data_IF_148684847696
#
_entry.id   IF_148684847696
#
_cell.length_a   1.000
_cell.length_b   1.000
_cell.length_c   1.000
_cell.angle_alpha   90.00
_cell.angle_beta   90.00
_cell.angle_gamma   90.00
#
_symmetry.space_group_name_H-M   'P 1'
#
loop_
_entity.id
_entity.type
_entity.pdbx_description
1 polymer ?
#
# COMPACT_ATOMS: atom_id res chain seq x y z
N UNK A 1 -3.96 97.22 7.76
CA UNK A 1 -4.67 96.44 7.06
C UNK A 1 -3.87 95.28 7.01
N UNK A 2 -3.48 94.44 7.91
CA UNK A 2 -2.41 93.48 7.30
C UNK A 2 -3.39 91.86 7.34
N UNK A 3 -3.27 91.23 5.90
CA UNK A 3 -4.20 90.04 5.59
C UNK A 3 -2.65 89.11 5.86
N UNK A 4 -3.02 88.11 6.45
CA UNK A 4 -2.85 86.92 7.11
C UNK A 4 -3.16 86.03 6.06
N UNK A 5 -2.47 85.04 5.02
CA UNK A 5 -2.52 84.37 4.06
C UNK A 5 -2.52 82.82 5.40
N UNK A 6 -3.56 82.04 5.03
CA UNK A 6 -3.87 80.69 5.63
C UNK A 6 -2.69 79.80 4.67
N UNK A 7 -1.75 79.16 5.24
CA UNK A 7 -1.20 77.96 3.85
C UNK A 7 -1.65 76.82 4.88
N UNK A 8 -2.88 76.11 4.38
CA UNK A 8 -3.28 74.77 4.56
C UNK A 8 -2.02 73.63 4.01
N UNK A 9 -0.84 72.82 4.61
CA UNK A 9 -0.24 71.47 4.16
C UNK A 9 -1.46 70.67 4.25
N UNK A 10 -0.96 69.79 2.82
CA UNK A 10 -1.39 68.78 2.39
C UNK A 10 -1.54 67.38 3.48
N UNK A 11 -1.67 66.91 4.28
CA UNK A 11 -1.76 65.95 4.92
C UNK A 11 -1.63 64.71 3.75
N UNK A 12 -0.40 64.21 3.76
CA UNK A 12 0.01 62.95 2.91
C UNK A 12 -0.20 61.59 3.76
N UNK A 13 -1.61 60.75 3.21
CA UNK A 13 -1.75 59.83 3.54
C UNK A 13 -0.86 58.32 3.05
N UNK A 14 -0.19 57.95 4.16
CA UNK A 14 0.44 56.60 4.05
C UNK A 14 -0.62 55.42 3.52
N UNK A 15 -0.86 55.30 2.79
CA UNK A 15 -1.87 54.16 2.30
C UNK A 15 -0.97 52.71 2.76
N UNK A 16 -1.08 52.31 4.54
CA UNK A 16 -0.24 50.80 4.41
C UNK A 16 -1.03 50.08 3.85
N UNK A 17 -0.32 49.42 2.99
CA UNK A 17 -0.45 48.24 2.15
C UNK A 17 -0.35 47.05 2.87
N UNK A 18 -1.59 45.96 3.40
CA UNK A 18 -0.95 45.18 4.34
C UNK A 18 -0.80 43.88 3.38
N UNK A 19 0.24 43.14 3.23
CA UNK A 19 0.36 41.65 2.55
C UNK A 19 -0.09 41.01 3.71
N UNK A 20 -1.20 40.40 3.39
CA UNK A 20 -1.98 39.21 3.87
C UNK A 20 -1.41 37.87 3.18
N UNK A 21 -0.18 37.26 3.84
CA UNK A 21 0.19 36.11 3.50
C UNK A 21 -0.62 34.99 4.09
N UNK A 22 -1.11 34.45 2.53
CA UNK A 22 -2.18 33.20 2.85
C UNK A 22 -0.73 32.60 3.11
N UNK A 23 -0.82 31.80 4.28
CA UNK A 23 -0.43 30.51 4.97
C UNK A 23 -0.80 28.99 4.21
N UNK A 24 -0.92 28.99 3.11
CA UNK A 24 -1.73 27.41 2.58
C UNK A 24 -1.09 26.13 3.32
N UNK A 25 -1.72 25.81 4.35
CA UNK A 25 -1.15 24.33 4.89
C UNK A 25 -1.76 23.71 4.01
N UNK A 26 -0.42 23.11 3.01
CA UNK A 26 -1.11 21.88 2.46
C UNK A 26 -1.02 20.59 3.67
N UNK A 27 -1.93 20.19 4.03
CA UNK A 27 -1.91 19.18 4.48
C UNK A 27 -1.30 17.81 3.92
N UNK A 28 -0.43 17.47 3.83
CA UNK A 28 0.40 16.64 3.04
C UNK A 28 -0.59 15.59 3.66
N UNK A 29 -1.53 14.53 2.68
CA UNK A 29 -2.29 13.64 3.35
C UNK A 29 -1.48 12.72 2.65
N UNK A 30 -0.85 12.01 4.18
CA UNK A 30 0.09 10.97 4.15
C UNK A 30 -0.73 10.09 3.24
N UNK A 31 -0.21 9.17 2.53
CA UNK A 31 -0.86 7.80 1.89
C UNK A 31 -1.00 6.97 3.02
N UNK A 32 -2.10 6.35 2.96
CA UNK A 32 -1.77 4.83 3.50
C UNK A 32 -0.82 3.92 3.60
N UNK A 33 -0.15 3.42 4.48
CA UNK A 33 0.59 2.53 4.46
C UNK A 33 -0.83 1.28 5.94
N UNK A 34 0.44 0.32 5.58
CA UNK A 34 -0.35 -1.04 6.67
C UNK A 34 0.21 -1.12 7.51
N UNK A 35 -1.03 -1.03 8.41
CA UNK A 35 -1.65 -0.62 9.98
C UNK A 35 -1.51 -1.80 10.74
N UNK A 36 -1.25 -2.26 11.97
CA UNK A 36 -1.63 -2.76 13.01
C UNK A 36 -1.79 -4.25 12.97
N UNK A 37 -0.13 -4.86 12.34
CA UNK A 37 0.23 -5.85 12.25
C UNK A 37 -0.11 -6.61 13.57
N UNK A 38 -0.72 -7.85 13.60
CA UNK A 38 -1.11 -9.04 14.21
C UNK A 38 -0.25 -10.08 13.90
N UNK A 39 0.59 -10.42 14.14
CA UNK A 39 1.39 -12.01 14.02
C UNK A 39 0.79 -13.30 14.34
N UNK A 40 -0.13 -14.03 13.69
CA UNK A 40 -0.47 -14.92 13.95
C UNK A 40 0.51 -16.42 13.69
N UNK A 41 1.28 -16.43 12.83
CA UNK A 41 2.70 -17.26 13.16
C UNK A 41 3.58 -16.74 12.26
N UNK A 42 5.04 -17.70 12.64
CA UNK A 42 6.15 -17.03 12.12
C UNK A 42 6.82 -15.90 13.29
N UNK A 43 8.08 -16.30 13.04
CA UNK A 43 9.44 -15.17 13.62
C UNK A 43 9.06 -14.37 13.06
N UNK A 44 8.54 -13.00 13.43
CA UNK A 44 8.84 -11.89 12.50
C UNK A 44 8.92 -10.59 13.70
N UNK A 45 10.03 -9.52 12.48
CA UNK A 45 10.09 -7.95 13.11
C UNK A 45 9.61 -7.33 11.53
N UNK A 46 8.99 -6.62 12.74
CA UNK A 46 8.75 -5.37 11.45
C UNK A 46 8.76 -4.05 11.68
N UNK A 47 9.86 -3.20 11.07
CA UNK A 47 10.04 -1.46 11.33
C UNK A 47 9.67 -1.13 10.45
N UNK A 48 9.71 0.16 10.79
CA UNK A 48 9.28 1.31 9.79
C UNK A 48 7.72 1.32 10.32
N UNK A 49 7.18 0.89 10.77
CA UNK A 49 5.51 1.30 11.29
C UNK A 49 5.79 3.12 11.29
N UNK A 50 4.41 3.78 10.75
CA UNK A 50 4.48 4.73 10.43
C UNK A 50 5.36 5.83 9.51
N UNK A 51 6.03 5.33 8.81
CA UNK A 51 6.77 5.82 7.84
C UNK A 51 6.34 5.06 6.59
N UNK A 52 6.93 6.08 5.57
CA UNK A 52 7.03 5.78 4.04
C UNK A 52 7.39 4.25 3.59
N UNK A 53 8.54 3.63 4.62
CA UNK A 53 9.15 2.43 4.53
C UNK A 53 8.85 1.41 5.51
N UNK A 54 7.85 0.36 5.36
CA UNK A 54 7.87 -0.74 5.88
C UNK A 54 8.80 -2.10 5.96
N UNK A 55 9.68 -2.58 6.44
CA UNK A 55 10.21 -3.52 6.60
C UNK A 55 9.69 -4.92 7.04
N UNK A 56 9.90 -5.63 6.57
CA UNK A 56 9.09 -7.26 7.38
C UNK A 56 10.73 -8.30 7.08
N UNK A 57 11.14 -8.08 8.46
CA UNK A 57 11.95 -9.29 8.64
C UNK A 57 11.72 -10.60 8.97
N UNK A 58 11.18 -11.62 7.94
CA UNK A 58 11.04 -12.92 8.75
C UNK A 58 12.24 -14.02 8.57
N UNK A 59 11.86 -14.67 9.72
CA UNK A 59 12.96 -15.52 10.35
C UNK A 59 12.64 -17.51 9.95
N UNK A 60 11.22 -17.48 9.87
CA UNK A 60 10.64 -18.21 9.68
C UNK A 60 10.37 -18.37 7.95
N UNK A 61 10.00 -20.27 7.35
CA UNK A 61 9.70 -20.42 5.65
C UNK A 61 8.46 -19.93 5.89
N UNK A 62 7.16 -20.11 6.51
CA UNK A 62 6.06 -19.11 6.72
C UNK A 62 5.68 -18.44 7.76
N UNK A 63 5.09 -17.48 7.12
CA UNK A 63 4.54 -16.47 8.06
C UNK A 63 3.12 -16.33 8.17
N UNK A 64 2.55 -15.74 9.35
CA UNK A 64 0.84 -15.21 8.70
C UNK A 64 0.75 -14.19 9.70
N UNK A 65 0.57 -13.15 9.12
CA UNK A 65 0.12 -11.39 9.45
C UNK A 65 -0.98 -11.34 9.43
N UNK A 66 -1.92 -11.07 10.41
CA UNK A 66 -2.87 -10.19 10.42
C UNK A 66 -2.68 -8.45 10.20
N UNK A 67 -4.05 -7.98 9.62
CA UNK A 67 -3.43 -6.17 9.30
C UNK A 67 -4.69 -5.77 9.32
N UNK A 68 -4.90 -4.76 10.13
CA UNK A 68 -6.08 -3.70 9.78
C UNK A 68 -6.83 -3.34 8.65
N UNK A 69 -5.38 -2.74 8.38
CA UNK A 69 -5.59 -2.11 6.43
C UNK A 69 -3.86 -2.39 5.97
N UNK A 70 -4.00 -2.69 4.92
CA UNK A 70 -3.05 -2.93 3.78
C UNK A 70 -3.20 -2.90 2.21
N UNK A 71 -2.66 -1.39 2.14
CA UNK A 71 -2.33 -0.27 1.32
C UNK A 71 -1.10 0.07 1.34
N UNK A 72 -0.37 0.89 0.06
CA UNK A 72 0.93 1.29 -0.03
C UNK A 72 1.14 2.19 -0.77
N UNK A 73 1.17 3.52 -0.38
CA UNK A 73 0.94 5.21 -1.00
C UNK A 73 2.03 5.29 -2.23
N UNK A 74 2.15 5.90 -3.20
CA UNK A 74 2.99 6.73 -4.32
C UNK A 74 3.95 6.69 -3.58
N UNK A 75 4.96 6.12 -3.73
CA UNK A 75 6.06 6.82 -3.11
C UNK A 75 6.36 5.40 -1.45
N UNK A 76 5.45 4.95 -1.24
CA UNK A 76 5.48 3.90 -0.25
C UNK A 76 6.46 2.39 -0.19
N UNK A 77 6.75 1.93 0.70
CA UNK A 77 7.63 0.87 0.24
C UNK A 77 7.10 -0.08 1.10
N UNK A 78 7.33 -1.23 1.10
CA UNK A 78 6.90 -2.70 1.71
C UNK A 78 8.13 -3.51 1.24
N UNK A 79 9.14 -3.70 2.20
CA UNK A 79 9.86 -5.08 2.03
C UNK A 79 9.82 -6.28 2.87
N UNK A 80 9.76 -7.73 2.30
CA UNK A 80 9.94 -8.24 3.06
C UNK A 80 10.82 -9.38 2.81
N UNK A 81 12.16 -9.26 3.84
CA UNK A 81 12.96 -10.01 3.41
C UNK A 81 13.16 -11.70 4.49
N UNK A 82 13.13 -12.50 3.39
CA UNK A 82 12.38 -14.03 4.31
C UNK A 82 13.55 -15.02 3.87
N UNK A 83 14.02 -15.91 4.79
CA UNK A 83 15.08 -16.95 4.40
C UNK A 83 15.55 -16.99 3.21
N UNK A 84 14.24 -17.58 2.57
CA UNK A 84 14.65 -18.29 0.80
C UNK A 84 13.37 -17.76 0.05
N UNK A 85 13.62 -18.14 -1.27
CA UNK A 85 12.94 -17.78 -2.24
C UNK A 85 11.48 -18.90 -2.37
N UNK A 86 11.47 -19.82 -1.15
CA UNK A 86 10.91 -20.94 -1.16
C UNK A 86 9.58 -19.98 0.30
N UNK A 87 10.22 -19.83 0.75
CA UNK A 87 10.00 -19.29 1.81
C UNK A 87 8.28 -18.14 1.63
N UNK A 88 7.25 -18.19 2.51
CA UNK A 88 5.94 -17.59 2.18
C UNK A 88 5.66 -16.55 3.20
N UNK A 89 5.09 -15.75 3.36
CA UNK A 89 3.89 -14.64 4.02
C UNK A 89 2.46 -14.69 3.44
N UNK A 90 1.96 -14.89 4.34
CA UNK A 90 0.12 -14.29 4.25
C UNK A 90 0.20 -13.13 4.92
N UNK A 91 -0.59 -12.33 3.85
CA UNK A 91 -1.18 -11.20 4.57
C UNK A 91 -2.34 -10.94 4.55
N UNK A 92 -3.05 -10.59 5.36
CA UNK A 92 -4.35 -10.87 5.29
C UNK A 92 -5.12 -9.72 5.80
N UNK A 93 -5.77 -8.64 5.39
CA UNK A 93 -6.85 -7.64 5.90
C UNK A 93 -8.06 -8.42 6.74
N UNK A 94 -8.17 -7.79 7.92
CA UNK A 94 -8.82 -7.83 9.13
C UNK A 94 -10.10 -6.69 9.33
N UNK A 95 -9.41 -5.46 8.79
CA UNK A 95 -10.62 -4.59 8.51
C UNK A 95 -10.95 -4.25 7.48
N UNK A 96 -12.09 -3.26 7.15
CA UNK A 96 -13.24 -3.07 6.36
C UNK A 96 -12.77 -2.57 4.99
N UNK A 97 -11.68 -1.61 4.74
CA UNK A 97 -10.57 -1.00 3.93
C UNK A 97 -10.37 -1.88 2.62
N UNK A 98 -10.69 -1.54 1.48
CA UNK A 98 -9.89 -2.22 0.09
C UNK A 98 -8.53 -1.84 0.58
N UNK A 99 -7.83 -2.89 -0.17
CA UNK A 99 -6.19 -2.49 -0.26
C UNK A 99 -5.61 -1.98 -1.65
N UNK A 100 -5.42 -1.04 -1.68
CA UNK A 100 -4.98 0.11 -2.69
C UNK A 100 -2.79 0.47 -2.64
N UNK A 101 -2.72 -0.62 -3.67
CA UNK A 101 -1.10 -0.72 -3.96
C UNK A 101 -0.66 0.28 -5.43
N UNK A 102 -0.55 1.71 -4.39
CA UNK A 102 0.15 2.70 -5.26
C UNK A 102 1.41 2.50 -5.61
N UNK A 103 2.33 2.20 -4.35
CA UNK A 103 3.70 1.97 -4.06
C UNK A 103 4.63 0.45 -4.46
N UNK A 104 5.53 0.45 -3.64
CA UNK A 104 6.36 -0.59 -3.97
C UNK A 104 5.93 -1.57 -3.27
N UNK A 105 5.70 -2.85 -3.49
CA UNK A 105 6.03 -4.43 -2.58
C UNK A 105 7.33 -5.29 -3.06
N UNK A 106 7.70 -5.19 -2.02
CA UNK A 106 9.41 -6.23 -3.04
C UNK A 106 9.07 -7.84 -2.04
N UNK A 107 9.43 -8.94 -2.29
CA UNK A 107 9.99 -9.99 -1.59
C UNK A 107 10.85 -10.69 -2.04
N UNK A 108 12.17 -11.64 -1.59
CA UNK A 108 12.47 -12.29 -2.46
C UNK A 108 11.62 -13.71 -2.31
N UNK A 109 10.34 -13.94 -1.49
CA UNK A 109 9.65 -15.11 -1.71
C UNK A 109 7.99 -15.01 -1.93
N UNK A 110 7.62 -15.88 -1.37
CA UNK A 110 6.02 -15.66 -1.83
C UNK A 110 5.34 -14.46 -0.85
N UNK A 111 4.80 -13.59 -1.51
CA UNK A 111 3.66 -12.46 -0.99
C UNK A 111 2.00 -13.43 -1.37
N UNK A 112 1.66 -13.65 -0.45
CA UNK A 112 -0.41 -13.67 -0.21
C UNK A 112 -0.98 -12.30 0.49
N UNK A 113 -1.76 -11.50 -0.36
CA UNK A 113 -2.30 -10.45 0.28
C UNK A 113 -3.60 -11.03 -0.10
N UNK A 114 -4.13 -11.17 0.92
CA UNK A 114 -5.95 -11.68 1.27
C UNK A 114 -6.64 -9.91 1.57
N UNK A 115 -7.34 -10.23 1.13
CA UNK A 115 -8.39 -8.48 1.79
C UNK A 115 -9.61 -8.92 0.60
N UNK A 116 -10.65 -9.27 1.53
CA UNK A 116 -12.40 -9.65 1.26
C UNK A 116 -12.57 -8.14 0.51
N UNK A 117 -12.74 -7.39 1.30
CA UNK A 117 -12.95 -5.74 0.82
C UNK A 117 -12.15 -5.11 -0.64
N UNK A 118 -10.91 -5.98 -1.41
CA UNK A 118 -11.27 -5.70 -2.39
C UNK A 118 -9.41 -5.47 -2.65
N UNK A 119 -8.67 -6.11 -3.57
CA UNK A 119 -7.54 -5.35 -3.76
C UNK A 119 -7.23 -4.63 -5.54
N UNK A 120 -6.47 -3.19 -4.96
CA UNK A 120 -6.38 -2.83 -6.67
C UNK A 120 -4.72 -2.36 -6.71
N UNK A 121 -3.66 -2.85 -7.68
CA UNK A 121 -2.66 -2.45 -7.75
C UNK A 121 -2.72 -1.34 -8.65
N UNK A 122 -2.73 0.01 -8.62
CA UNK A 122 -2.80 1.69 -9.74
C UNK A 122 -1.71 1.13 -9.92
N UNK A 123 -1.68 2.11 -11.55
CA UNK A 123 -0.90 2.32 -12.62
C UNK A 123 0.43 2.39 -11.76
N UNK A 124 0.41 3.14 -10.86
CA UNK A 124 1.84 3.75 -10.18
C UNK A 124 2.30 2.46 -9.41
N UNK A 125 1.77 1.38 -8.92
CA UNK A 125 1.82 0.35 -8.26
C UNK A 125 2.69 -1.06 -8.82
N UNK A 126 4.19 -1.12 -8.21
CA UNK A 126 4.93 -2.17 -8.52
C UNK A 126 5.06 -3.34 -7.78
N UNK A 127 4.68 -3.99 -7.98
CA UNK A 127 4.87 -5.37 -6.70
C UNK A 127 5.93 -6.63 -7.70
N UNK A 128 7.27 -6.99 -6.85
CA UNK A 128 8.12 -7.49 -7.06
C UNK A 128 8.69 -8.72 -6.41
N UNK A 129 8.30 -9.58 -6.51
CA UNK A 129 8.13 -11.09 -5.30
C UNK A 129 8.56 -12.56 -5.97
N UNK A 130 9.03 -13.00 -5.39
CA UNK A 130 9.41 -14.40 -5.85
C UNK A 130 7.99 -15.17 -6.46
N UNK A 131 6.90 -15.39 -5.93
CA UNK A 131 5.59 -15.33 -6.55
C UNK A 131 4.76 -14.24 -5.74
N UNK A 132 3.54 -14.12 -6.16
CA UNK A 132 2.50 -13.71 -5.61
C UNK A 132 1.17 -13.54 -5.89
N UNK A 133 0.14 -13.34 -4.56
CA UNK A 133 -1.52 -14.00 -4.81
C UNK A 133 -1.69 -12.56 -4.52
N UNK A 134 -2.57 -12.11 -5.55
CA UNK A 134 -3.74 -11.43 -4.48
C UNK A 134 -5.08 -12.05 -4.40
N UNK A 135 -5.76 -12.15 -3.45
CA UNK A 135 -7.18 -12.63 -3.08
C UNK A 135 -8.03 -11.68 -2.14
N UNK A 136 -9.47 -11.59 -2.92
CA UNK A 136 -10.87 -11.39 -1.86
C UNK A 136 -11.08 -12.91 -1.75
N UNK A 137 -10.79 -13.87 -1.89
CA UNK A 137 -11.03 -15.14 -1.25
C UNK A 137 -10.33 -15.70 -0.01
N UNK A 138 -10.73 -16.04 1.24
CA UNK A 138 -9.91 -16.40 2.28
C UNK A 138 -9.32 -17.89 2.15
N UNK A 139 -8.61 -17.91 2.41
CA UNK A 139 -7.51 -19.49 2.99
C UNK A 139 -7.61 -19.63 4.71
N UNK A 140 -7.76 -20.31 5.30
CA UNK A 140 -7.04 -21.21 6.74
C UNK A 140 -6.03 -21.03 6.84
N UNK A 141 -5.69 -20.16 8.17
CA UNK A 141 -4.22 -20.85 8.45
C UNK A 141 -3.40 -22.15 8.25
N UNK A 142 -4.05 -23.07 8.63
CA UNK A 142 -3.80 -24.38 9.18
C UNK A 142 -3.44 -25.51 7.34
N UNK A 143 -4.61 -24.86 6.63
CA UNK A 143 -4.18 -24.93 4.99
C UNK A 143 -3.14 -24.43 4.39
N UNK A 144 -2.64 -23.14 4.77
CA UNK A 144 -1.47 -22.21 4.55
C UNK A 144 -0.04 -23.35 4.78
N UNK A 145 -0.40 -23.53 5.97
CA UNK A 145 1.18 -23.92 6.73
C UNK A 145 0.91 -25.13 6.31
N UNK A 146 0.10 -25.81 5.29
CA UNK A 146 0.44 -27.05 4.89
C UNK A 146 0.75 -27.30 3.49
N UNK A 147 0.70 -25.80 3.45
CA UNK A 147 0.84 -25.83 1.78
C UNK A 147 -0.39 -26.26 0.82
N UNK A 148 -1.67 -26.19 1.96
CA UNK A 148 -2.50 -26.62 0.66
C UNK A 148 -3.39 -25.53 0.51
N UNK A 149 -3.64 -24.74 -0.95
CA UNK A 149 -3.86 -23.81 -1.59
C UNK A 149 -5.48 -23.69 -1.26
N UNK A 150 -6.63 -23.58 -0.63
CA UNK A 150 -8.04 -23.96 -1.03
C UNK A 150 -8.48 -23.10 -0.42
N UNK A 151 -8.68 -21.98 -1.37
CA UNK A 151 -9.58 -20.61 -1.27
C UNK A 151 -11.19 -20.92 -1.69
N UNK A 152 -11.11 -19.93 0.09
CA UNK A 152 -12.99 -20.29 -0.07
C UNK A 152 -13.37 -18.29 -0.39
N UNK A 153 -14.73 -18.31 -1.19
CA UNK A 153 -15.62 -17.24 -1.07
C UNK A 153 -16.32 -16.54 0.37
N UNK A 154 -15.92 -15.48 0.35
CA UNK A 154 -16.90 -14.85 1.51
C UNK A 154 -17.87 -13.85 0.88
N UNK A 155 -18.82 -14.20 1.14
CA UNK A 155 -20.85 -13.73 0.84
C UNK A 155 -19.88 -12.34 0.15
N UNK A 156 -19.46 -11.44 0.81
CA UNK A 156 -19.33 -9.94 0.13
C UNK A 156 -17.87 -9.81 -0.72
N UNK A 157 -17.22 -10.62 -0.74
CA UNK A 157 -15.87 -10.77 -1.56
C UNK A 157 -15.96 -9.83 -2.67
N UNK A 158 -15.21 -8.56 -3.02
CA UNK A 158 -14.79 -7.95 -4.02
C UNK A 158 -14.29 -7.91 -4.58
N UNK A 159 -13.72 -7.42 -6.19
CA UNK A 159 -12.55 -8.15 -6.89
C UNK A 159 -11.50 -7.65 -6.81
N UNK A 160 -10.58 -8.03 -7.62
CA UNK A 160 -8.96 -7.79 -7.78
C UNK A 160 -8.81 -7.36 -8.65
N UNK A 161 -8.14 -6.04 -8.80
CA UNK A 161 -7.61 -4.88 -10.17
C UNK A 161 -6.01 -5.12 -10.10
N UNK A 162 -5.26 -4.87 -11.34
CA UNK A 162 -4.52 -4.64 -11.84
C UNK A 162 -4.12 -3.77 -12.72
N UNK A 163 -3.83 -2.51 -12.20
CA UNK A 163 -3.51 -1.51 -13.44
C UNK A 163 -2.09 -1.77 -13.51
N UNK A 164 -1.30 -1.92 -12.80
CA UNK A 164 0.10 -1.46 -12.36
C UNK A 164 1.04 -2.91 -12.82
N UNK A 165 2.69 -2.83 -12.37
CA UNK A 165 3.11 -3.80 -12.26
C UNK A 165 3.31 -4.99 -11.44
N UNK A 166 3.01 -6.39 -12.21
CA UNK A 166 3.59 -7.52 -11.33
C UNK A 166 4.46 -8.08 -12.00
N UNK A 167 5.40 -8.38 -11.02
CA UNK A 167 6.53 -9.05 -11.56
C UNK A 167 7.12 -10.12 -10.48
N UNK A 168 7.12 -11.54 -10.99
CA UNK A 168 7.81 -12.59 -10.24
C UNK A 168 9.18 -13.14 -10.51
N UNK A 169 9.57 -13.65 -9.79
CA UNK A 169 10.65 -14.00 -10.25
C UNK A 169 10.68 -15.75 -10.75
N UNK A 170 11.55 -15.92 -11.59
CA UNK A 170 11.78 -16.76 -12.50
C UNK A 170 11.62 -18.45 -11.80
N UNK A 171 10.36 -19.09 -12.64
CA UNK A 171 9.69 -20.18 -11.95
C UNK A 171 8.45 -20.04 -11.14
N UNK A 172 8.29 -18.24 -10.63
CA UNK A 172 7.15 -18.24 -9.90
C UNK A 172 5.86 -18.13 -10.47
N UNK A 173 4.69 -17.59 -9.58
CA UNK A 173 3.38 -17.47 -10.29
C UNK A 173 3.14 -16.30 -9.60
N UNK A 174 2.31 -15.48 -10.60
CA UNK A 174 1.37 -14.52 -10.25
C UNK A 174 -0.04 -15.23 -10.21
N UNK A 175 -0.97 -14.82 -9.14
CA UNK A 175 -2.16 -15.10 -9.31
C UNK A 175 -3.35 -14.36 -8.77
N UNK A 176 -4.12 -13.74 -9.20
CA UNK A 176 -5.68 -12.75 -8.75
C UNK A 176 -6.82 -13.82 -8.55
N UNK A 177 -7.21 -13.70 -7.58
CA UNK A 177 -8.13 -14.58 -7.64
C UNK A 177 -9.43 -13.62 -6.34
N UNK A 178 -10.83 -13.64 -7.18
CA UNK A 178 -11.45 -12.60 -6.89
C UNK A 178 -13.09 -12.75 -7.01
N UNK A 179 -14.25 -12.40 -7.08
CA UNK A 179 -15.47 -12.74 -7.38
C UNK A 179 -15.43 -11.83 -8.46
N UNK A 180 -14.59 -10.91 -8.94
CA UNK A 180 -14.30 -10.75 -10.08
C UNK A 180 -12.57 -9.85 -10.15
N UNK A 181 -12.37 -10.22 -11.91
CA UNK A 181 -10.66 -9.66 -11.88
C UNK A 181 -10.37 -9.58 -13.07
N UNK A 182 -9.55 -7.87 -13.03
CA UNK A 182 -9.42 -7.00 -13.94
C UNK A 182 -8.09 -6.85 -14.09
N UNK A 183 -7.20 -6.92 -15.01
CA UNK A 183 -5.99 -6.62 -15.25
C UNK A 183 -5.83 -5.70 -16.85
N UNK A 184 -5.45 -4.59 -17.09
CA UNK A 184 -5.21 -3.37 -17.68
C UNK A 184 -3.35 -3.03 -17.57
N UNK A 185 -2.64 -3.52 -16.59
CA UNK A 185 -1.53 -3.80 -16.18
C UNK A 185 -0.32 -4.59 -16.50
N UNK A 186 0.48 -5.08 -16.44
CA UNK A 186 1.51 -6.16 -16.56
C UNK A 186 1.50 -6.83 -16.11
N UNK A 187 1.71 -8.57 -16.15
CA UNK A 187 1.88 -9.16 -15.20
C UNK A 187 3.36 -10.12 -15.96
N UNK A 188 4.12 -9.83 -15.45
CA UNK A 188 5.56 -10.66 -15.95
C UNK A 188 5.79 -11.93 -14.90
N UNK A 189 6.04 -13.51 -15.29
CA UNK A 189 6.20 -13.97 -14.53
C UNK A 189 6.66 -15.32 -15.79
N UNK A 190 8.22 -15.03 -15.84
CA UNK A 190 9.33 -16.04 -16.71
C UNK A 190 9.64 -17.29 -15.99
N UNK A 191 9.10 -18.36 -16.58
CA UNK A 191 9.27 -19.99 -16.62
C UNK A 191 7.95 -20.26 -15.80
N UNK A 192 7.53 -19.06 -15.46
CA UNK A 192 6.49 -18.93 -14.60
C UNK A 192 4.92 -19.16 -14.95
N UNK A 193 4.27 -19.09 -14.11
CA UNK A 193 2.33 -19.53 -14.55
C UNK A 193 1.89 -17.75 -14.22
N UNK A 194 0.95 -17.07 -15.20
CA UNK A 194 -0.07 -16.62 -14.32
C UNK A 194 -1.62 -17.12 -14.84
N UNK A 195 -2.21 -16.59 -13.21
CA UNK A 195 -3.83 -17.59 -12.71
C UNK A 195 -4.36 -16.28 -12.49
#
# INVERSE_FOLDING_TARGET
>A
MMEIKNISRPVSRFALVGFLTIFVNTTVVSGEMPKNPRIQSGNITIEGKGTDHLKIQQKTNKSIINWDSFSVHKGGRVDFNMPSSKSSSLNRVTGSTPSTIAGQINSNGKILLINPNGVAITKNGVVKTGSFAASTLDIKNNDFLKDIYSFKRKKNSKGVENSGKIIVGSGGNASLLGAYVGNSGTIMARLGRVS
#
